data_IF_537582821081
#
_entry.id   IF_537582821081
#
_cell.length_a   1.000
_cell.length_b   1.000
_cell.length_c   1.000
_cell.angle_alpha   90.00
_cell.angle_beta   90.00
_cell.angle_gamma   90.00
#
_symmetry.space_group_name_H-M   'P 1'
#
loop_
_entity.id
_entity.type
_entity.pdbx_description
1 polymer ?
#
# COMPACT_ATOMS: atom_id res chain seq x y z
N UNK A 1 33.80 51.71 63.24
CA UNK A 1 32.26 50.87 64.07
C UNK A 1 31.89 50.80 62.30
N UNK A 2 31.44 48.93 61.94
CA UNK A 2 31.12 48.06 61.43
C UNK A 2 32.54 47.68 60.35
N UNK A 3 32.40 46.81 59.46
CA UNK A 3 32.05 45.27 59.60
C UNK A 3 32.11 44.55 58.47
N UNK A 4 32.89 43.87 58.29
CA UNK A 4 32.54 42.24 57.78
C UNK A 4 32.42 42.00 56.28
N UNK A 5 33.18 41.06 55.29
CA UNK A 5 33.19 39.84 55.57
C UNK A 5 33.71 38.90 54.46
N UNK A 6 35.08 38.31 54.35
CA UNK A 6 35.48 37.38 53.81
C UNK A 6 34.49 36.48 52.69
N UNK A 7 34.14 36.08 51.32
CA UNK A 7 33.75 34.83 50.80
C UNK A 7 34.37 34.44 49.96
N UNK A 8 34.47 32.80 50.03
CA UNK A 8 35.27 32.56 49.75
C UNK A 8 35.44 31.67 47.76
N UNK A 9 36.73 31.53 47.24
CA UNK A 9 36.50 30.99 45.84
C UNK A 9 35.57 29.32 46.28
N UNK A 10 34.74 29.38 44.96
CA UNK A 10 34.21 28.06 44.82
C UNK A 10 34.19 27.48 43.36
N UNK A 11 35.14 27.05 43.04
CA UNK A 11 35.32 26.42 41.44
C UNK A 11 33.85 25.62 40.86
N UNK A 12 33.16 25.77 40.02
CA UNK A 12 32.13 25.03 39.68
C UNK A 12 32.24 24.30 38.36
N UNK A 13 31.97 22.54 39.11
CA UNK A 13 31.89 21.53 38.06
C UNK A 13 30.99 21.63 37.15
N UNK A 14 31.71 21.95 35.97
CA UNK A 14 30.72 21.69 34.30
C UNK A 14 30.52 20.22 34.63
N UNK A 15 28.77 19.84 34.96
CA UNK A 15 28.80 18.42 34.62
C UNK A 15 28.55 17.83 33.07
N UNK A 16 29.23 17.57 31.95
CA UNK A 16 28.92 17.51 31.00
C UNK A 16 27.14 16.44 30.79
N UNK A 17 26.42 16.89 30.70
CA UNK A 17 25.04 16.06 30.30
C UNK A 17 25.07 15.69 29.26
N UNK A 18 25.44 14.30 28.92
CA UNK A 18 25.04 13.81 27.48
C UNK A 18 23.83 13.95 27.84
N UNK A 19 23.21 14.47 26.27
CA UNK A 19 21.33 14.33 25.73
C UNK A 19 21.80 13.22 24.76
N UNK A 20 21.31 12.41 25.56
CA UNK A 20 20.43 11.15 24.76
C UNK A 20 19.71 11.64 23.98
N UNK A 21 20.05 11.58 22.44
CA UNK A 21 19.17 12.09 21.29
C UNK A 21 17.98 10.30 20.98
N UNK A 22 16.97 10.63 21.75
CA UNK A 22 16.03 9.34 21.83
C UNK A 22 15.18 9.89 20.23
N UNK A 23 15.88 9.07 19.23
CA UNK A 23 15.60 8.82 17.77
C UNK A 23 14.50 7.63 18.43
N UNK A 24 13.12 8.83 18.44
CA UNK A 24 12.10 7.84 17.81
C UNK A 24 11.86 7.28 16.49
N UNK A 25 11.25 6.03 16.88
CA UNK A 25 11.35 4.98 15.27
C UNK A 25 10.11 5.60 15.23
N UNK A 26 10.29 5.91 13.56
CA UNK A 26 9.05 6.57 12.37
C UNK A 26 8.16 5.55 12.25
N UNK A 27 6.90 6.06 12.74
CA UNK A 27 6.21 5.11 13.04
C UNK A 27 5.23 4.40 11.59
N UNK A 28 5.63 3.10 11.08
CA UNK A 28 5.31 2.60 10.07
C UNK A 28 4.22 2.56 9.66
N UNK A 29 3.56 3.17 9.42
CA UNK A 29 1.81 2.36 9.04
C UNK A 29 1.83 0.98 8.31
N UNK A 30 1.40 0.07 9.44
CA UNK A 30 1.32 -1.51 8.66
C UNK A 30 -0.08 -1.76 9.36
N UNK A 31 -0.64 -3.33 8.95
CA UNK A 31 -1.52 -3.51 9.57
C UNK A 31 -1.82 -4.46 11.08
N UNK A 32 0.14 -4.74 10.97
CA UNK A 32 0.69 -5.96 11.90
C UNK A 32 2.08 -4.52 12.51
N UNK A 33 1.94 -5.32 13.69
CA UNK A 33 3.27 -4.77 14.54
C UNK A 33 4.91 -4.96 13.87
N UNK A 34 5.03 -4.07 13.42
CA UNK A 34 6.28 -4.00 12.72
C UNK A 34 7.87 -4.63 13.34
N UNK A 35 7.81 -4.60 14.96
CA UNK A 35 8.53 -5.34 16.04
C UNK A 35 8.48 -6.54 15.96
N UNK A 36 7.57 -7.01 15.72
CA UNK A 36 6.88 -8.94 15.49
C UNK A 36 6.93 -9.26 14.13
N UNK A 37 7.53 -8.71 13.00
CA UNK A 37 7.49 -9.02 11.91
C UNK A 37 8.92 -10.17 11.74
N UNK A 38 8.44 -11.16 11.10
CA UNK A 38 9.22 -12.42 11.24
C UNK A 38 9.36 -13.18 9.59
N UNK A 39 8.35 -12.41 8.58
CA UNK A 39 8.84 -13.13 7.02
C UNK A 39 9.14 -11.94 6.35
N UNK A 40 9.66 -12.29 4.83
CA UNK A 40 10.44 -11.24 4.29
C UNK A 40 9.59 -10.19 3.70
N UNK A 41 8.04 -10.28 3.57
CA UNK A 41 7.08 -10.13 2.80
C UNK A 41 6.71 -8.38 4.71
N UNK A 42 6.90 -9.27 5.50
CA UNK A 42 6.53 -8.13 6.68
C UNK A 42 8.09 -7.41 6.88
N UNK A 43 8.91 -7.54 6.76
CA UNK A 43 10.13 -7.32 6.51
C UNK A 43 9.93 -6.00 5.90
N UNK A 44 9.67 -6.30 3.99
CA UNK A 44 9.70 -5.14 3.49
C UNK A 44 8.57 -4.25 3.62
N UNK A 45 7.47 -4.73 3.85
CA UNK A 45 6.29 -3.28 4.09
C UNK A 45 6.60 -2.91 5.30
N UNK A 46 7.39 -2.83 6.71
CA UNK A 46 8.22 -2.87 7.45
C UNK A 46 9.55 -1.41 7.45
N UNK A 47 10.01 -1.83 6.01
CA UNK A 47 10.83 -0.87 5.50
C UNK A 47 10.32 0.22 4.88
N UNK A 48 9.38 -0.04 4.35
CA UNK A 48 8.81 1.12 3.04
C UNK A 48 7.28 1.37 3.32
N UNK A 49 7.23 2.75 4.05
CA UNK A 49 6.10 3.62 4.22
C UNK A 49 4.93 3.11 3.14
N UNK A 50 5.06 3.35 1.68
CA UNK A 50 4.54 2.98 0.80
C UNK A 50 3.58 1.90 0.43
N UNK A 51 4.53 0.68 1.02
CA UNK A 51 3.59 -0.52 0.99
C UNK A 51 3.33 -0.74 2.53
N UNK A 52 3.74 -0.01 3.21
CA UNK A 52 2.76 -0.24 4.69
C UNK A 52 1.44 0.45 4.57
N UNK A 53 1.20 1.25 3.78
CA UNK A 53 -0.06 2.49 3.16
C UNK A 53 -0.98 1.26 2.40
N UNK A 54 -0.70 0.51 1.31
CA UNK A 54 -0.95 -0.73 0.83
C UNK A 54 -1.31 -1.61 1.97
N UNK A 55 -0.93 -1.86 2.94
CA UNK A 55 -1.05 -3.06 3.95
C UNK A 55 -2.29 -2.52 4.93
N UNK A 56 -2.14 -1.55 4.91
CA UNK A 56 -3.46 -1.05 5.86
C UNK A 56 -4.63 -1.11 4.54
N UNK A 57 -4.58 -0.87 4.08
CA UNK A 57 -5.92 -0.65 3.07
C UNK A 57 -6.45 -1.99 2.65
N UNK A 58 -5.37 -2.82 2.04
CA UNK A 58 -6.03 -4.62 2.34
C UNK A 58 -6.48 -4.81 3.14
N UNK A 59 -6.18 -4.50 4.55
CA UNK A 59 -6.44 -5.29 6.08
C UNK A 59 -8.12 -4.10 5.86
N UNK A 60 -8.34 -3.00 5.50
CA UNK A 60 -9.54 -2.62 5.75
C UNK A 60 -10.70 -2.94 4.22
N UNK A 61 -10.32 -3.01 3.28
CA UNK A 61 -10.83 -3.89 2.20
C UNK A 61 -11.29 -5.66 2.71
N UNK A 62 -10.31 -5.87 2.80
CA UNK A 62 -10.38 -7.16 3.46
C UNK A 62 -11.30 -7.82 4.78
N UNK A 63 -11.41 -6.62 5.48
CA UNK A 63 -12.66 -6.91 6.57
C UNK A 63 -13.76 -6.29 6.08
N UNK A 64 -14.14 -5.47 5.23
CA UNK A 64 -15.32 -5.45 4.56
C UNK A 64 -15.47 -6.66 3.39
N UNK A 65 -14.87 -6.93 2.66
CA UNK A 65 -15.56 -8.19 1.84
C UNK A 65 -15.57 -9.39 2.66
N UNK A 66 -15.36 -9.38 3.91
CA UNK A 66 -15.65 -10.85 4.60
C UNK A 66 -17.01 -10.53 5.12
N UNK A 67 -17.66 -9.15 5.36
CA UNK A 67 -19.13 -8.73 5.49
C UNK A 67 -20.04 -8.54 4.48
N UNK A 68 -19.63 -8.63 3.05
CA UNK A 68 -20.45 -8.30 2.31
C UNK A 68 -20.12 -9.46 1.52
N UNK A 69 -19.27 -10.40 1.34
CA UNK A 69 -19.08 -11.50 0.49
C UNK A 69 -19.43 -13.02 1.08
N UNK A 70 -19.46 -14.03 0.45
CA UNK A 70 -19.36 -15.32 0.96
C UNK A 70 -18.01 -15.93 1.22
N UNK A 71 -18.14 -15.60 2.91
CA UNK A 71 -16.41 -15.56 3.97
C UNK A 71 -15.79 -16.22 3.63
N UNK A 72 -16.08 -17.71 3.37
CA UNK A 72 -15.21 -18.76 3.21
C UNK A 72 -14.60 -18.85 1.46
N UNK A 73 -15.18 -18.15 1.00
CA UNK A 73 -14.60 -17.69 -0.35
C UNK A 73 -13.57 -16.82 -0.31
N UNK A 74 -14.28 -15.81 0.36
CA UNK A 74 -12.58 -14.50 0.16
C UNK A 74 -11.80 -15.02 1.28
N UNK A 75 -12.02 -15.70 2.40
CA UNK A 75 -11.00 -16.20 3.17
C UNK A 75 -10.31 -17.19 2.32
N UNK A 76 -10.17 -18.17 1.25
CA UNK A 76 -9.81 -18.89 0.36
C UNK A 76 -8.80 -18.22 -0.56
N UNK A 77 -9.95 -17.37 -1.19
CA UNK A 77 -8.84 -16.34 -2.19
C UNK A 77 -7.89 -15.54 -1.43
N UNK A 78 -8.30 -15.00 -0.29
CA UNK A 78 -6.91 -14.25 0.53
C UNK A 78 -5.73 -14.94 0.60
N UNK A 79 -6.27 -16.27 1.44
CA UNK A 79 -4.89 -16.97 1.43
C UNK A 79 -3.52 -17.96 0.15
N UNK A 80 -4.60 -18.16 -0.86
CA UNK A 80 -3.97 -17.42 -2.22
C UNK A 80 -3.29 -16.64 -2.77
N UNK A 81 -4.07 -15.66 -2.41
CA UNK A 81 -3.08 -14.16 -3.08
C UNK A 81 -1.91 -14.01 -1.92
N UNK A 82 -2.19 -14.33 -0.60
CA UNK A 82 -1.00 -14.48 0.27
C UNK A 82 0.58 -15.20 -0.32
N UNK A 83 0.29 -16.44 -0.43
CA UNK A 83 1.28 -16.84 -1.35
C UNK A 83 1.70 -16.43 -2.41
N UNK A 84 1.38 -15.53 -3.30
CA UNK A 84 1.61 -14.81 -4.54
C UNK A 84 2.77 -13.87 -3.44
N UNK A 85 1.95 -13.01 -2.76
CA UNK A 85 2.70 -11.75 -2.04
C UNK A 85 3.90 -12.35 -1.31
N UNK A 86 3.94 -13.44 -0.65
CA UNK A 86 5.58 -13.64 -0.11
C UNK A 86 6.40 -14.30 -0.92
N UNK A 87 5.84 -14.54 -1.91
CA UNK A 87 6.80 -15.09 -2.91
C UNK A 87 7.75 -13.38 -3.41
N UNK A 88 7.21 -12.37 -3.34
CA UNK A 88 7.99 -11.29 -3.55
C UNK A 88 8.88 -11.33 -2.73
N UNK A 89 10.27 -10.98 -3.66
CA UNK A 89 11.82 -10.28 -2.93
C UNK A 89 11.90 -8.82 -3.12
N UNK A 90 10.89 -7.95 -3.44
CA UNK A 90 11.02 -6.78 -3.88
C UNK A 90 10.01 -6.16 -3.60
N UNK A 91 10.29 -4.49 -2.87
CA UNK A 91 9.03 -3.58 -2.84
C UNK A 91 8.25 -3.36 -4.10
N UNK A 92 8.92 -3.28 -5.67
CA UNK A 92 8.25 -3.09 -6.27
C UNK A 92 6.83 -4.59 -6.60
N UNK A 93 7.39 -5.65 -6.69
CA UNK A 93 6.80 -6.82 -6.65
C UNK A 93 5.65 -6.94 -6.01
N UNK A 94 5.92 -6.77 -4.49
CA UNK A 94 5.07 -6.41 -3.51
C UNK A 94 4.26 -5.39 -3.63
N UNK A 95 4.28 -4.08 -3.47
CA UNK A 95 3.57 -3.16 -4.13
C UNK A 95 2.19 -3.52 -5.29
N UNK A 96 3.15 -3.90 -6.60
CA UNK A 96 1.68 -4.57 -7.98
C UNK A 96 0.92 -5.74 -7.09
N UNK A 97 1.74 -6.71 -6.34
CA UNK A 97 0.64 -7.55 -5.64
C UNK A 97 -0.47 -7.01 -4.86
N UNK A 98 -0.07 -5.84 -4.22
CA UNK A 98 -0.98 -5.36 -3.29
C UNK A 98 -2.12 -4.22 -3.94
N UNK A 99 -1.68 -3.93 -4.99
CA UNK A 99 -2.77 -2.79 -5.64
C UNK A 99 -3.07 -3.67 -6.68
N UNK A 100 -3.39 -4.89 -7.28
CA UNK A 100 -3.84 -5.63 -7.76
C UNK A 100 -5.17 -6.25 -6.97
N UNK A 101 -4.54 -6.87 -5.61
CA UNK A 101 -5.59 -6.85 -4.49
C UNK A 101 -6.43 -6.43 -4.18
N UNK A 102 -5.89 -5.27 -3.71
CA UNK A 102 -7.11 -4.01 -3.18
C UNK A 102 -7.94 -4.01 -4.38
N UNK A 103 -7.59 -3.71 -5.84
CA UNK A 103 -8.41 -3.84 -6.86
C UNK A 103 -9.52 -4.42 -6.98
N UNK A 104 -9.35 -5.68 -6.73
CA UNK A 104 -10.23 -7.36 -6.22
C UNK A 104 -10.95 -6.99 -5.66
N UNK A 105 -10.70 -6.33 -4.33
CA UNK A 105 -11.35 -6.28 -3.23
C UNK A 105 -12.42 -5.27 -3.00
N UNK A 106 -12.02 -4.06 -3.48
CA UNK A 106 -13.05 -3.29 -4.21
C UNK A 106 -14.08 -3.32 -4.91
N UNK A 107 -13.79 -4.24 -6.17
CA UNK A 107 -14.58 -4.69 -7.40
C UNK A 107 -15.65 -5.46 -6.58
N UNK A 108 -15.52 -6.15 -5.65
CA UNK A 108 -16.11 -7.49 -5.04
C UNK A 108 -16.94 -6.63 -4.07
N UNK A 109 -16.84 -5.85 -3.70
CA UNK A 109 -17.43 -5.18 -2.33
C UNK A 109 -18.67 -4.50 -2.97
N UNK A 110 -18.59 -4.18 -4.40
CA UNK A 110 -19.52 -3.20 -5.11
C UNK A 110 -19.48 -1.60 -5.09
N UNK A 111 -17.78 -1.42 -5.60
CA UNK A 111 -17.67 0.03 -5.75
C UNK A 111 -18.07 0.47 -7.45
N UNK A 112 -18.33 1.96 -7.19
CA UNK A 112 -18.88 1.92 -8.35
C UNK A 112 -17.76 2.06 -9.55
N UNK A 113 -17.98 1.56 -10.48
CA UNK A 113 -17.16 1.69 -11.61
C UNK A 113 -17.56 2.68 -12.66
N UNK A 114 -16.66 3.89 -12.81
CA UNK A 114 -16.90 4.86 -13.86
C UNK A 114 -15.56 4.37 -15.03
N UNK A 115 -15.70 4.84 -16.32
CA UNK A 115 -14.67 4.33 -16.99
C UNK A 115 -14.35 5.34 -18.73
N UNK A 116 -14.00 5.50 -19.03
CA UNK A 116 -14.04 5.63 -20.40
C UNK A 116 -12.93 4.87 -21.20
N UNK A 117 -13.32 4.50 -22.54
CA UNK A 117 -12.72 3.59 -23.98
C UNK A 117 -11.68 4.99 -24.60
N UNK A 118 -10.61 4.50 -24.70
CA UNK A 118 -9.78 5.42 -25.69
C UNK A 118 -9.54 4.36 -26.51
N UNK A 119 -9.99 5.00 -28.20
CA UNK A 119 -9.80 3.61 -29.16
C UNK A 119 -8.38 4.76 -30.31
N UNK A 120 -7.44 3.63 -30.47
CA UNK A 120 -5.95 3.75 -31.34
C UNK A 120 -7.10 3.74 -32.98
N UNK A 121 -8.10 2.25 -32.71
CA UNK A 121 -8.63 2.60 -34.37
C UNK A 121 -10.06 2.00 -33.82
N UNK A 122 -10.59 2.50 -34.52
CA UNK A 122 -12.04 2.03 -34.41
C UNK A 122 -12.61 1.21 -35.25
N UNK A 123 -13.53 0.57 -34.69
CA UNK A 123 -14.20 0.47 -33.75
C UNK A 123 -13.93 -0.76 -32.95
N UNK A 124 -13.64 -1.49 -33.31
CA UNK A 124 -12.66 -2.49 -32.33
C UNK A 124 -11.50 -2.92 -32.77
N UNK A 125 -10.70 -2.05 -32.75
CA UNK A 125 -9.19 -1.85 -32.75
C UNK A 125 -8.71 -1.73 -31.34
N UNK A 126 -7.38 -1.70 -31.51
CA UNK A 126 -6.20 -1.48 -30.21
C UNK A 126 -7.16 0.02 -29.46
N UNK A 127 -7.49 -0.38 -27.80
CA UNK A 127 -8.01 0.35 -27.10
C UNK A 127 -7.36 0.65 -25.58
N UNK A 128 -7.39 1.51 -25.00
CA UNK A 128 -7.37 1.57 -23.94
C UNK A 128 -8.37 1.68 -23.53
N UNK A 129 -8.71 1.42 -21.75
CA UNK A 129 -9.66 1.64 -20.69
C UNK A 129 -9.44 1.96 -19.34
N UNK A 130 -9.43 3.42 -19.27
CA UNK A 130 -9.47 4.01 -17.66
C UNK A 130 -10.42 3.28 -17.06
N UNK A 131 -10.60 2.80 -15.87
CA UNK A 131 -11.17 2.99 -14.88
C UNK A 131 -11.24 3.69 -13.65
N UNK A 132 -11.93 4.04 -12.92
CA UNK A 132 -11.84 4.47 -11.08
C UNK A 132 -12.84 3.34 -10.94
N UNK A 133 -12.21 2.70 -9.59
CA UNK A 133 -13.55 2.22 -8.79
C UNK A 133 -13.71 2.88 -7.36
N UNK A 134 -14.90 3.20 -7.11
CA UNK A 134 -14.51 3.38 -5.78
C UNK A 134 -15.65 5.06 -5.46
N UNK A 135 -16.38 5.30 -4.37
CA UNK A 135 -15.30 4.58 -3.28
C UNK A 135 -15.81 3.57 -2.42
N UNK A 136 -14.71 2.70 -1.68
CA UNK A 136 -15.29 1.87 -0.69
C UNK A 136 -14.05 1.89 0.35
N UNK A 137 -14.11 2.17 1.20
CA UNK A 137 -13.78 2.30 2.87
C UNK A 137 -13.44 3.74 2.78
N UNK A 138 -13.44 4.64 1.97
CA UNK A 138 -12.58 5.75 1.38
C UNK A 138 -11.91 5.88 1.03
N UNK A 139 -11.46 4.54 0.06
CA UNK A 139 -10.44 4.43 -1.01
C UNK A 139 -11.09 4.56 -2.51
N UNK A 140 -10.19 5.12 -3.58
CA UNK A 140 -10.45 4.54 -4.74
C UNK A 140 -9.40 4.01 -5.78
N UNK A 141 -9.32 3.28 -6.79
CA UNK A 141 -8.43 2.96 -7.46
C UNK A 141 -8.58 3.23 -8.91
N UNK A 142 -7.62 3.88 -9.62
CA UNK A 142 -7.59 3.91 -10.77
C UNK A 142 -7.04 2.60 -11.57
N UNK A 143 -7.35 1.84 -12.88
CA UNK A 143 -6.66 1.45 -13.68
C UNK A 143 -6.63 1.22 -15.01
N UNK A 144 -5.58 1.91 -15.99
CA UNK A 144 -5.75 1.33 -17.20
C UNK A 144 -5.36 0.27 -17.86
N UNK A 145 -5.81 -0.33 -18.78
CA UNK A 145 -5.68 -1.75 -19.10
C UNK A 145 -5.84 -0.92 -20.83
N UNK A 146 -4.57 -1.85 -21.27
CA UNK A 146 -4.89 -1.69 -22.52
C UNK A 146 -4.94 -2.85 -23.55
N UNK A 147 -5.38 -2.86 -24.58
CA UNK A 147 -5.50 -3.72 -25.50
C UNK A 147 -5.01 -4.11 -26.86
N UNK A 148 -4.05 -4.82 -27.14
CA UNK A 148 -3.39 -5.04 -28.27
C UNK A 148 -4.19 -5.90 -29.51
N UNK A 149 -5.01 -6.02 -30.51
CA UNK A 149 -5.57 -6.83 -31.15
C UNK A 149 -4.78 -6.75 -32.12
N UNK A 150 -3.81 -8.29 -32.35
CA UNK A 150 -3.22 -8.15 -33.88
C UNK A 150 -3.49 -9.00 -34.82
N UNK A 151 -3.10 -9.01 -35.81
CA UNK A 151 -3.76 -10.14 -36.79
C UNK A 151 -3.60 -11.16 -36.66
N UNK A 152 -4.68 -12.14 -37.25
CA UNK A 152 -4.62 -13.18 -36.49
C UNK A 152 -5.19 -13.84 -34.70
N UNK A 153 -5.32 -12.81 -34.27
CA UNK A 153 -6.32 -12.70 -32.75
C UNK A 153 -5.34 -13.69 -31.86
N UNK A 154 -6.11 -13.89 -30.43
CA UNK A 154 -5.46 -14.67 -29.65
C UNK A 154 -4.13 -15.65 -29.72
N UNK A 155 -4.35 -16.40 -30.75
CA UNK A 155 -2.99 -17.14 -30.95
C UNK A 155 -2.06 -16.51 -31.42
N UNK A 156 -1.85 -15.31 -32.02
CA UNK A 156 -0.86 -14.54 -32.81
C UNK A 156 -0.40 -13.51 -32.64
N UNK A 157 -1.07 -12.44 -32.14
CA UNK A 157 -0.69 -11.33 -31.60
C UNK A 157 -1.46 -10.53 -30.30
N UNK A 158 -2.55 -10.85 -29.90
CA UNK A 158 -3.51 -9.64 -28.78
C UNK A 158 -2.72 -9.92 -27.55
N UNK A 159 -2.75 -8.99 -27.21
CA UNK A 159 -2.12 -8.63 -25.84
C UNK A 159 -2.89 -7.56 -25.00
N UNK A 160 -3.35 -8.11 -23.81
CA UNK A 160 -4.05 -7.55 -22.95
C UNK A 160 -3.21 -7.43 -21.81
N UNK A 161 -2.89 -5.54 -21.22
CA UNK A 161 -2.33 -5.74 -19.93
C UNK A 161 -3.20 -4.61 -19.15
N UNK A 162 -2.91 -5.19 -18.12
CA UNK A 162 -3.78 -4.07 -17.18
C UNK A 162 -2.98 -4.11 -15.58
N UNK A 163 -3.00 -2.65 -15.73
CA UNK A 163 -2.01 -2.56 -14.47
C UNK A 163 -2.77 -1.79 -13.31
N UNK A 164 -3.53 -1.64 -12.06
CA UNK A 164 -3.98 -0.72 -11.13
C UNK A 164 -2.49 0.51 -11.05
N UNK A 165 -2.49 1.02 -11.34
CA UNK A 165 -1.85 2.72 -11.56
C UNK A 165 -1.91 3.46 -10.51
N UNK A 166 -2.91 3.63 -9.80
CA UNK A 166 -3.15 3.93 -8.46
C UNK A 166 -4.12 3.84 -7.46
N UNK A 167 -3.56 4.25 -5.81
CA UNK A 167 -4.79 4.16 -5.02
C UNK A 167 -4.43 5.43 -4.69
N UNK A 168 -6.48 5.65 -4.28
CA UNK A 168 -6.56 7.20 -3.72
C UNK A 168 -6.92 7.06 -2.79
N UNK A 169 -6.47 7.51 -1.49
CA UNK A 169 -6.85 7.64 -0.47
C UNK A 169 -8.02 9.01 -0.15
N UNK A 170 -8.77 8.99 -0.17
CA UNK A 170 -10.32 9.60 0.13
C UNK A 170 -10.66 9.99 1.36
N UNK A 171 -10.03 10.01 2.25
CA UNK A 171 -10.71 9.67 3.23
C UNK A 171 -9.74 11.46 4.03
#
# INVERSE_FOLDING_TARGET
MRAVSDFHRTAARIGASAAFAFTAPVAHAASFDCARASTGMERLVCGDAALGSRDEILARLYSGALKVGKREAVEAWQRAWLGKAQACATAACLAEAYDERNAELQRSEGGVKVGSDFFCEEPKGNHSTLNVVGPVHGFASVSLMSNYVGPGGVEVGDVATAATDAFLDLR
#
